data_IF_416286588515
#
_entry.id   IF_416286588515
#
_cell.length_a   1.000
_cell.length_b   1.000
_cell.length_c   1.000
_cell.angle_alpha   90.00
_cell.angle_beta   90.00
_cell.angle_gamma   90.00
#
_symmetry.space_group_name_H-M   'P 1'
#
loop_
_entity.id
_entity.type
_entity.pdbx_description
1 polymer ?
#
# COMPACT_ATOMS: atom_id res chain seq x y z
N UNK A 1 30.85 32.00 67.69
CA UNK A 1 30.92 31.84 66.91
C UNK A 1 31.51 30.70 65.69
N UNK A 2 31.82 30.01 66.12
CA UNK A 2 32.10 28.84 64.95
C UNK A 2 31.28 27.67 65.35
N UNK A 3 30.69 27.63 65.84
CA UNK A 3 29.17 26.72 66.31
C UNK A 3 28.23 27.11 65.16
N UNK A 4 27.93 28.27 64.33
CA UNK A 4 27.44 28.61 63.44
C UNK A 4 28.41 28.42 62.36
N UNK A 5 29.29 28.89 62.26
CA UNK A 5 29.96 28.59 60.76
C UNK A 5 30.13 26.89 60.30
N UNK A 6 29.98 26.10 61.50
CA UNK A 6 30.44 24.61 60.87
C UNK A 6 29.01 24.02 60.62
N UNK A 7 27.54 24.30 61.18
CA UNK A 7 26.26 24.76 60.84
C UNK A 7 26.04 25.13 59.40
N UNK A 8 26.83 26.50 58.96
CA UNK A 8 26.45 26.91 57.74
C UNK A 8 27.65 25.84 57.03
N UNK A 9 28.51 25.32 57.11
CA UNK A 9 28.81 23.86 56.16
C UNK A 9 28.68 22.57 56.03
N UNK A 10 27.79 22.14 57.12
CA UNK A 10 27.25 21.46 56.68
C UNK A 10 25.64 21.45 55.95
N UNK A 11 25.22 22.81 56.16
CA UNK A 11 24.49 22.86 55.21
C UNK A 11 24.66 23.29 54.34
N UNK A 12 25.74 23.98 53.93
CA UNK A 12 26.07 23.98 52.34
C UNK A 12 26.54 22.84 51.39
N UNK A 13 26.85 22.10 52.68
CA UNK A 13 26.94 20.58 51.70
C UNK A 13 25.97 19.70 51.30
N UNK A 14 25.01 19.71 52.45
CA UNK A 14 23.87 19.16 52.35
C UNK A 14 22.75 19.57 50.74
N UNK A 15 22.93 21.23 50.65
CA UNK A 15 22.20 21.77 49.70
C UNK A 15 22.86 21.42 48.55
N UNK A 16 24.23 20.79 48.60
CA UNK A 16 25.34 20.24 47.37
C UNK A 16 24.74 19.15 46.52
N UNK A 17 24.57 18.06 48.11
CA UNK A 17 24.10 17.35 47.49
C UNK A 17 22.64 16.97 46.84
N UNK A 18 21.57 17.82 47.37
CA UNK A 18 20.79 18.00 46.88
C UNK A 18 20.34 18.51 45.86
N UNK A 19 21.25 19.60 45.44
CA UNK A 19 21.52 20.22 44.08
C UNK A 19 21.76 18.81 42.58
N UNK A 20 22.92 18.22 43.17
CA UNK A 20 23.50 17.41 42.44
C UNK A 20 22.60 16.06 42.16
N UNK A 21 21.64 15.27 43.18
CA UNK A 21 20.65 14.54 43.34
C UNK A 21 19.55 14.96 42.44
N UNK A 22 18.63 15.94 42.22
CA UNK A 22 18.05 16.97 41.36
C UNK A 22 18.20 17.18 40.24
N UNK A 23 19.85 17.55 39.68
CA UNK A 23 20.38 17.49 38.49
C UNK A 23 20.15 16.50 37.79
N UNK A 24 20.73 15.13 38.62
CA UNK A 24 20.84 13.66 38.06
C UNK A 24 19.30 13.09 37.64
N UNK A 25 18.20 13.72 38.54
CA UNK A 25 17.22 13.17 38.31
C UNK A 25 16.44 13.87 37.19
N UNK A 26 16.96 15.22 36.86
CA UNK A 26 16.44 16.23 35.86
C UNK A 26 16.68 15.70 34.55
N UNK A 27 18.20 15.35 34.50
CA UNK A 27 18.87 14.64 33.52
C UNK A 27 18.41 13.15 32.70
N UNK A 28 17.84 12.72 33.65
CA UNK A 28 16.97 11.51 33.53
C UNK A 28 15.49 11.11 33.28
N UNK A 29 14.64 12.90 33.15
CA UNK A 29 13.37 13.06 32.97
C UNK A 29 13.30 13.35 31.66
N UNK A 30 12.61 13.16 30.64
CA UNK A 30 12.00 13.55 29.71
C UNK A 30 12.21 14.91 29.33
N UNK A 31 12.28 15.68 28.99
CA UNK A 31 12.21 17.12 28.56
C UNK A 31 11.52 17.35 27.70
N UNK A 32 10.55 18.38 27.87
CA UNK A 32 9.16 18.82 26.95
C UNK A 32 9.67 18.87 25.28
N UNK A 33 11.20 19.00 25.46
CA UNK A 33 12.01 18.84 24.00
C UNK A 33 11.80 17.37 23.37
N UNK A 34 12.23 16.60 24.39
CA UNK A 34 12.51 14.99 23.97
C UNK A 34 10.81 14.35 23.91
N UNK A 35 9.82 14.93 24.29
CA UNK A 35 8.37 14.78 24.24
C UNK A 35 8.14 15.41 22.52
N UNK A 36 8.33 16.48 21.92
CA UNK A 36 8.24 17.19 20.73
C UNK A 36 9.21 16.28 20.27
N UNK A 37 10.05 15.90 20.09
CA UNK A 37 10.57 14.81 18.97
C UNK A 37 10.61 13.70 19.18
N UNK A 38 9.97 13.33 19.93
CA UNK A 38 9.03 11.57 20.23
C UNK A 38 7.82 12.07 19.25
N UNK A 39 6.82 13.17 19.45
CA UNK A 39 6.10 13.06 18.99
C UNK A 39 5.94 13.06 17.19
N UNK A 40 7.04 14.37 16.57
CA UNK A 40 7.23 14.47 15.60
C UNK A 40 7.83 12.99 14.92
N UNK A 41 8.98 11.73 15.57
CA UNK A 41 8.78 11.12 15.58
C UNK A 41 7.64 9.77 14.76
N UNK A 42 6.82 10.01 15.93
CA UNK A 42 5.91 8.64 16.04
C UNK A 42 5.09 9.46 15.09
N UNK A 43 4.60 10.23 14.84
CA UNK A 43 3.93 11.17 13.10
C UNK A 43 4.80 10.45 11.74
N UNK A 44 5.90 10.70 11.98
CA UNK A 44 6.76 10.26 10.69
C UNK A 44 6.97 9.03 10.87
N UNK A 45 6.57 7.91 11.75
CA UNK A 45 6.45 6.99 11.66
C UNK A 45 5.37 6.07 11.34
N UNK A 46 4.37 6.52 11.75
CA UNK A 46 2.80 5.95 11.61
C UNK A 46 2.59 6.34 10.04
N UNK A 47 2.71 7.76 9.56
CA UNK A 47 3.17 8.20 8.06
C UNK A 47 4.02 7.58 7.40
N UNK A 48 5.03 6.61 7.54
CA UNK A 48 6.08 5.65 7.20
C UNK A 48 4.91 4.29 6.95
N UNK A 49 4.76 3.96 8.07
CA UNK A 49 3.94 2.61 7.91
C UNK A 49 2.81 2.51 7.24
N UNK A 50 1.68 3.33 7.11
CA UNK A 50 0.94 3.55 6.74
C UNK A 50 1.31 3.47 4.79
N UNK A 51 2.42 4.36 4.77
CA UNK A 51 2.45 4.19 3.47
C UNK A 51 2.85 3.12 2.72
N UNK A 52 4.00 2.30 3.15
CA UNK A 52 4.13 0.74 3.28
C UNK A 52 3.22 -0.12 3.06
N UNK A 53 2.62 0.21 4.04
CA UNK A 53 0.57 -0.82 4.36
C UNK A 53 -0.18 -0.83 2.76
N UNK A 54 0.21 0.51 2.48
CA UNK A 54 -0.99 0.71 1.52
C UNK A 54 0.09 0.80 -0.37
N UNK A 55 1.08 1.03 0.04
CA UNK A 55 1.84 0.44 -1.46
C UNK A 55 1.51 -1.25 -1.62
N UNK A 56 2.03 -1.98 -0.31
CA UNK A 56 2.16 -3.17 -0.41
C UNK A 56 0.65 -3.92 -0.51
N UNK A 57 -0.48 -2.94 -0.09
CA UNK A 57 -1.96 -3.57 -0.56
C UNK A 57 -1.89 -3.37 -2.18
N UNK A 58 -1.87 -2.48 -2.48
CA UNK A 58 -2.23 -1.86 -4.14
C UNK A 58 -1.19 -2.50 -5.11
N UNK A 59 -0.15 -3.39 -4.38
CA UNK A 59 0.86 -4.11 -5.18
C UNK A 59 0.68 -5.61 -5.52
N UNK A 60 -0.13 -6.25 -4.43
CA UNK A 60 -0.74 -7.13 -3.95
C UNK A 60 -2.17 -7.56 -4.70
N UNK A 61 -2.61 -6.40 -4.57
CA UNK A 61 -3.83 -6.43 -5.28
C UNK A 61 -4.12 -6.83 -6.49
N UNK A 62 -3.29 -5.39 -7.39
CA UNK A 62 -2.77 -5.66 -8.96
C UNK A 62 -2.25 -6.86 -9.41
N UNK A 63 -1.03 -7.37 -8.68
CA UNK A 63 -0.71 -8.87 -8.64
C UNK A 63 -1.91 -10.10 -8.57
N UNK A 64 -2.52 -10.05 -7.81
CA UNK A 64 -3.55 -11.22 -7.85
C UNK A 64 -4.36 -11.10 -8.76
N UNK A 65 -5.32 -9.97 -9.17
CA UNK A 65 -5.94 -10.06 -10.50
C UNK A 65 -5.03 -9.94 -11.84
N UNK A 66 -3.67 -9.32 -11.93
CA UNK A 66 -2.81 -10.30 -12.82
C UNK A 66 -3.04 -11.88 -13.09
N UNK A 67 -2.47 -12.10 -11.78
CA UNK A 67 -2.59 -14.01 -11.90
C UNK A 67 -3.67 -14.37 -11.81
N UNK A 68 -5.23 -13.75 -11.64
CA UNK A 68 -6.36 -14.47 -11.94
C UNK A 68 -6.73 -14.56 -13.31
N UNK A 69 -6.05 -13.31 -13.91
CA UNK A 69 -6.60 -13.07 -15.25
C UNK A 69 -5.45 -14.34 -16.68
N UNK A 70 -4.74 -14.29 -15.90
CA UNK A 70 -3.40 -15.11 -16.97
C UNK A 70 -4.32 -16.52 -16.83
N UNK A 71 -4.15 -17.13 -15.48
CA UNK A 71 -4.68 -18.10 -15.16
C UNK A 71 -6.57 -18.51 -15.78
N UNK A 72 -6.92 -17.45 -15.87
CA UNK A 72 -8.51 -17.43 -16.27
C UNK A 72 -8.54 -17.68 -18.35
N UNK A 73 -7.40 -17.03 -18.59
CA UNK A 73 -7.20 -16.95 -20.28
C UNK A 73 -6.18 -17.99 -20.94
N UNK A 74 -5.70 -18.50 -19.60
CA UNK A 74 -4.58 -19.58 -20.30
C UNK A 74 -4.96 -21.49 -19.68
N UNK A 75 -6.21 -21.43 -18.66
CA UNK A 75 -6.73 -22.41 -18.08
C UNK A 75 -8.17 -23.02 -19.20
N UNK A 76 -8.15 -22.55 -19.80
CA UNK A 76 -9.52 -23.21 -21.22
C UNK A 76 -8.80 -23.33 -22.38
N UNK A 77 -7.93 -24.75 -23.08
CA UNK A 77 -7.87 -24.98 -24.02
C UNK A 77 -9.08 -23.95 -25.24
N UNK A 78 -8.51 -23.44 -25.84
CA UNK A 78 -9.00 -22.42 -27.50
C UNK A 78 -9.50 -23.40 -28.01
N UNK A 79 -10.75 -23.53 -28.17
CA UNK A 79 -11.53 -24.82 -28.99
C UNK A 79 -10.55 -24.90 -30.07
N UNK A 80 -10.84 -25.79 -30.76
CA UNK A 80 -10.03 -26.02 -32.32
C UNK A 80 -11.02 -24.79 -33.33
N UNK A 81 -10.22 -23.63 -34.20
CA UNK A 81 -10.96 -23.17 -35.14
C UNK A 81 -11.84 -24.26 -35.48
N UNK A 82 -13.20 -23.59 -36.14
CA UNK A 82 -14.32 -24.67 -36.57
C UNK A 82 -14.01 -24.77 -37.57
N UNK A 83 -13.63 -26.21 -38.38
CA UNK A 83 -13.05 -26.74 -39.23
C UNK A 83 -14.54 -25.42 -40.58
N UNK A 84 -13.16 -25.21 -42.14
CA UNK A 84 -13.74 -24.62 -42.86
C UNK A 84 -15.03 -25.33 -43.60
N UNK A 85 -16.36 -24.64 -43.38
CA UNK A 85 -17.46 -25.07 -43.77
C UNK A 85 -17.65 -25.33 -45.15
N UNK A 86 -17.90 -26.32 -46.37
CA UNK A 86 -18.44 -25.81 -47.52
C UNK A 86 -19.01 -24.57 -47.70
N UNK A 87 -19.17 -23.42 -48.67
CA UNK A 87 -19.91 -22.88 -48.72
C UNK A 87 -20.76 -23.69 -49.97
N UNK A 88 -21.89 -23.92 -49.57
CA UNK A 88 -23.04 -24.42 -50.79
C UNK A 88 -23.42 -23.36 -51.76
N UNK A 89 -23.03 -23.13 -52.76
CA UNK A 89 -23.91 -22.63 -53.47
C UNK A 89 -25.03 -22.88 -53.83
N UNK A 90 -26.19 -22.76 -54.02
CA UNK A 90 -27.51 -23.05 -54.35
C UNK A 90 -27.46 -22.45 -55.70
N UNK A 91 -27.78 -23.00 -56.70
CA UNK A 91 -28.00 -22.31 -58.15
C UNK A 91 -29.40 -22.51 -58.26
N UNK A 92 -29.75 -21.33 -58.28
CA UNK A 92 -31.46 -21.43 -58.57
C UNK A 92 -32.02 -21.82 -60.13
N UNK A 93 -33.08 -22.64 -60.16
CA UNK A 93 -33.01 -22.86 -61.14
C UNK A 93 -33.66 -21.43 -62.28
N UNK A 94 -32.91 -21.69 -63.26
CA UNK A 94 -33.37 -20.20 -64.49
C UNK A 94 -34.63 -20.15 -64.83
N UNK A 95 -35.36 -18.99 -64.71
CA UNK A 95 -36.27 -18.65 -64.85
C UNK A 95 -36.76 -19.40 -66.25
N UNK A 96 -38.43 -19.99 -66.82
CA UNK A 96 -38.55 -20.65 -67.80
C UNK A 96 -38.62 -19.49 -68.88
N UNK A 97 -38.03 -19.35 -70.08
CA UNK A 97 -37.79 -18.45 -71.26
C UNK A 97 -39.42 -18.04 -71.50
N UNK A 98 -39.77 -16.97 -71.31
CA UNK A 98 -41.19 -16.41 -72.24
C UNK A 98 -41.10 -17.57 -73.45
N UNK A 99 -42.54 -17.82 -73.75
CA UNK A 99 -42.84 -18.46 -75.05
C UNK A 99 -42.73 -17.40 -76.10
N UNK A 100 -42.42 -17.72 -77.42
CA UNK A 100 -42.31 -16.79 -78.68
C UNK A 100 -43.42 -16.59 -79.23
N UNK A 101 -44.29 -15.44 -79.27
CA UNK A 101 -45.90 -15.43 -79.87
C UNK A 101 -45.69 -15.52 -80.85
N UNK A 102 -47.01 -16.36 -81.54
CA UNK A 102 -47.24 -16.99 -82.84
C UNK A 102 -47.38 -15.93 -83.81
N UNK A 103 -46.82 -16.37 -85.23
CA UNK A 103 -46.61 -15.57 -86.50
C UNK A 103 -47.93 -15.41 -86.90
N UNK A 104 -47.91 -14.25 -87.03
CA UNK A 104 -48.67 -14.13 -88.81
C UNK A 104 -48.63 -12.72 -89.11
#
# INVERSE_FOLDING_TARGET
METRIAKLEELMADTRELVIDTRARLEQCATKADLAALRAEMHKGFADIINWVVGTAIVMSGTGIVVMTFVLNNAVPTAPPPPPQPIVIYTQPAPPAPAAPPRM
#
